data_IF_881252308931
#
_entry.id   IF_881252308931
#
_cell.length_a   1.000
_cell.length_b   1.000
_cell.length_c   1.000
_cell.angle_alpha   90.00
_cell.angle_beta   90.00
_cell.angle_gamma   90.00
#
_symmetry.space_group_name_H-M   'P 1'
#
loop_
_entity.id
_entity.type
_entity.pdbx_description
1 polymer ?
#
# COMPACT_ATOMS: atom_id res chain seq x y z
N UNK A 1 -4.83 10.38 -24.91
CA UNK A 1 -4.27 9.87 -23.92
C UNK A 1 -4.28 12.13 -23.58
N UNK A 2 -4.92 12.65 -22.57
CA UNK A 2 -4.54 13.79 -22.23
C UNK A 2 -3.08 13.73 -21.45
N UNK A 3 -2.11 14.61 -22.07
CA UNK A 3 -0.47 14.77 -21.02
C UNK A 3 -0.60 16.43 -20.68
N UNK A 4 -0.60 16.39 -19.75
CA UNK A 4 -0.43 17.93 -18.85
C UNK A 4 1.28 17.77 -18.19
N UNK A 5 1.73 19.07 -18.62
CA UNK A 5 3.08 19.14 -17.65
C UNK A 5 2.84 19.86 -16.06
N UNK A 6 3.65 19.76 -15.42
CA UNK A 6 3.17 20.13 -13.84
C UNK A 6 4.55 20.26 -12.83
N UNK A 7 4.69 21.46 -12.75
CA UNK A 7 5.74 21.58 -11.69
C UNK A 7 5.74 20.80 -10.30
N UNK A 8 6.42 20.55 -9.77
CA UNK A 8 6.73 19.33 -8.75
C UNK A 8 6.35 19.83 -7.46
N UNK A 9 6.25 21.07 -7.08
CA UNK A 9 5.67 21.59 -5.54
C UNK A 9 4.13 22.00 -6.01
N UNK A 10 4.09 22.19 -7.23
CA UNK A 10 2.36 22.44 -7.70
C UNK A 10 1.79 20.81 -7.27
N UNK A 11 2.80 19.91 -8.17
CA UNK A 11 2.12 18.16 -8.36
C UNK A 11 1.84 18.22 -6.98
N UNK A 12 2.37 18.24 -6.15
CA UNK A 12 2.55 17.73 -4.19
C UNK A 12 1.32 18.43 -4.21
N UNK A 13 1.38 19.68 -4.22
CA UNK A 13 0.29 20.47 -3.33
C UNK A 13 -1.61 20.25 -3.99
N UNK A 14 -0.94 19.68 -5.62
CA UNK A 14 -2.48 19.02 -6.10
C UNK A 14 -2.94 17.56 -5.69
N UNK A 15 -1.85 16.74 -4.99
CA UNK A 15 -1.98 15.50 -4.74
C UNK A 15 -2.76 15.76 -3.65
N UNK A 16 -2.28 16.40 -2.80
CA UNK A 16 -2.93 16.82 -1.09
C UNK A 16 -4.85 17.18 -1.29
N UNK A 17 -4.70 18.29 -2.53
CA UNK A 17 -6.09 19.13 -2.84
C UNK A 17 -6.81 18.24 -3.70
N UNK A 18 -6.81 17.47 -4.09
CA UNK A 18 -7.39 17.21 -5.33
C UNK A 18 -6.74 15.86 -6.21
N UNK A 19 -6.19 14.33 -5.64
CA UNK A 19 -5.41 13.04 -5.74
C UNK A 19 -6.92 12.80 -7.23
N UNK A 20 -7.30 13.29 -6.85
CA UNK A 20 -8.89 12.72 -8.34
C UNK A 20 -8.17 13.02 -9.56
N UNK A 21 -7.34 14.08 -9.55
CA UNK A 21 -7.35 14.38 -11.36
C UNK A 21 -6.22 13.51 -11.75
N UNK A 22 -5.29 12.67 -10.77
CA UNK A 22 -4.40 12.25 -11.45
C UNK A 22 -4.54 10.81 -11.85
N UNK A 23 -4.57 10.40 -12.92
CA UNK A 23 -4.49 8.87 -13.31
C UNK A 23 -3.15 8.10 -13.27
N UNK A 24 -2.09 8.77 -14.25
CA UNK A 24 -0.60 8.48 -14.03
C UNK A 24 -0.05 9.50 -14.16
N UNK A 25 1.17 9.76 -13.34
CA UNK A 25 2.24 10.39 -13.09
C UNK A 25 3.44 9.87 -13.77
N UNK A 26 4.03 10.78 -14.31
CA UNK A 26 5.09 10.37 -15.37
C UNK A 26 6.36 11.00 -14.70
N UNK A 27 7.27 10.89 -13.87
CA UNK A 27 7.97 11.96 -13.31
C UNK A 27 10.09 10.66 -13.58
N UNK A 28 11.25 11.68 -12.43
CA UNK A 28 11.74 10.87 -12.52
C UNK A 28 11.94 10.10 -10.67
N UNK A 29 12.86 9.35 -10.63
CA UNK A 29 13.29 8.29 -9.41
C UNK A 29 13.09 9.24 -8.17
N UNK A 30 13.43 10.08 -8.28
CA UNK A 30 14.04 11.26 -6.83
C UNK A 30 12.26 11.79 -7.11
N UNK A 31 12.23 12.42 -7.57
CA UNK A 31 10.72 13.39 -7.60
C UNK A 31 9.36 11.72 -7.30
N UNK A 32 9.66 10.80 -8.33
CA UNK A 32 8.92 9.69 -7.77
C UNK A 32 8.66 9.09 -6.28
N UNK A 33 10.27 9.05 -6.03
CA UNK A 33 9.91 8.80 -4.51
C UNK A 33 8.93 9.78 -3.62
N UNK A 34 9.45 11.14 -3.32
CA UNK A 34 8.77 11.98 -2.79
C UNK A 34 7.30 12.43 -2.88
N UNK A 35 6.82 12.06 -4.34
CA UNK A 35 5.20 12.18 -4.53
C UNK A 35 4.90 11.07 -4.50
N UNK A 36 5.36 9.85 -4.19
CA UNK A 36 4.70 8.48 -3.48
C UNK A 36 4.43 8.33 -2.19
N UNK A 37 5.56 8.68 -1.86
CA UNK A 37 5.66 8.67 -0.09
C UNK A 37 4.95 10.29 1.05
N UNK A 38 4.47 11.18 -0.07
CA UNK A 38 3.33 12.06 -0.09
C UNK A 38 1.80 11.24 -0.38
N UNK A 39 1.52 10.43 -0.74
CA UNK A 39 0.04 10.05 -1.74
C UNK A 39 -0.15 9.00 -0.70
N UNK A 40 1.28 8.22 -0.16
CA UNK A 40 0.97 6.66 1.46
C UNK A 40 0.66 7.32 2.21
N UNK A 41 1.29 8.74 2.77
CA UNK A 41 0.97 9.50 3.89
C UNK A 41 -0.41 9.88 3.61
N UNK A 42 -1.17 10.17 2.85
CA UNK A 42 -2.85 10.84 2.30
C UNK A 42 -3.50 9.07 2.57
N UNK A 43 -3.36 8.34 2.57
CA UNK A 43 -4.14 6.89 2.27
C UNK A 43 -3.65 6.18 3.95
N UNK A 44 -2.89 7.23 4.39
CA UNK A 44 -2.33 6.40 6.02
C UNK A 44 -1.16 5.79 6.26
N UNK A 45 -0.23 6.24 5.59
CA UNK A 45 1.06 5.69 5.65
C UNK A 45 1.50 4.96 4.88
N UNK A 46 2.62 4.57 4.62
CA UNK A 46 3.85 3.90 4.38
C UNK A 46 3.76 1.90 4.78
N UNK A 47 2.68 1.70 6.08
CA UNK A 47 2.67 0.74 6.41
C UNK A 47 1.39 -0.17 5.64
N UNK A 48 0.65 0.72 5.04
CA UNK A 48 -0.47 0.65 4.38
C UNK A 48 -0.19 0.85 2.77
N UNK A 49 0.49 1.03 1.86
CA UNK A 49 1.35 1.44 0.83
C UNK A 49 1.40 0.22 0.13
N UNK A 50 1.37 -0.65 -0.69
CA UNK A 50 2.04 -1.73 -1.52
C UNK A 50 2.58 -0.60 -2.80
N UNK A 51 3.47 -1.84 -3.67
CA UNK A 51 3.94 -1.34 -4.57
C UNK A 51 4.53 -2.87 -5.33
N UNK A 52 4.69 -2.10 -7.07
CA UNK A 52 5.13 -3.41 -8.23
C UNK A 52 5.62 -2.60 -8.96
N UNK A 53 6.75 -2.98 -9.35
CA UNK A 53 7.69 -3.11 -10.47
C UNK A 53 7.58 -3.48 -11.42
N UNK A 54 7.02 -3.47 -12.38
CA UNK A 54 6.43 -4.26 -13.72
C UNK A 54 7.19 -3.86 -14.94
N UNK A 55 8.21 -4.89 -15.45
CA UNK A 55 8.74 -4.84 -16.67
C UNK A 55 8.21 -5.81 -17.63
N UNK A 56 8.91 -6.11 -18.53
CA UNK A 56 8.36 -6.51 -19.91
C UNK A 56 8.17 -8.20 -20.23
N UNK A 57 8.73 -8.84 -19.12
CA UNK A 57 9.20 -10.07 -18.40
C UNK A 57 9.19 -10.25 -17.24
N UNK A 58 9.53 -9.57 -16.47
CA UNK A 58 9.42 -9.90 -15.07
C UNK A 58 8.81 -8.52 -14.15
N UNK A 59 8.30 -9.28 -13.39
CA UNK A 59 7.66 -7.96 -11.84
C UNK A 59 7.97 -8.74 -10.72
N UNK A 60 8.07 -7.24 -9.82
CA UNK A 60 8.46 -7.29 -8.25
C UNK A 60 7.56 -6.62 -7.59
N UNK A 61 6.87 -7.53 -6.51
CA UNK A 61 6.13 -6.50 -6.03
C UNK A 61 6.60 -6.75 -4.09
N UNK A 62 6.40 -5.51 -3.71
CA UNK A 62 6.94 -5.34 -2.51
C UNK A 62 5.89 -4.31 -1.86
N UNK A 63 6.57 -4.10 -0.27
CA UNK A 63 5.87 -2.51 0.29
C UNK A 63 6.69 -1.36 0.12
N UNK A 64 5.82 -0.34 -0.29
CA UNK A 64 6.86 1.25 -0.07
C UNK A 64 7.78 1.17 1.02
N UNK A 65 7.16 0.84 1.94
CA UNK A 65 8.02 1.17 3.23
C UNK A 65 9.56 0.35 3.59
N UNK A 66 10.58 1.07 3.75
CA UNK A 66 11.90 0.53 4.32
C UNK A 66 12.33 -0.36 5.54
N UNK A 67 12.58 -0.59 5.88
CA UNK A 67 13.46 -1.65 7.00
C UNK A 67 12.80 -1.11 8.29
N UNK A 68 12.61 0.01 8.38
CA UNK A 68 12.31 0.49 10.53
C UNK A 68 13.03 -0.29 11.17
N UNK A 69 14.51 0.33 11.09
CA UNK A 69 15.18 -0.71 12.56
C UNK A 69 14.60 0.09 13.94
N UNK A 70 14.13 1.42 14.16
CA UNK A 70 13.94 1.37 15.35
C UNK A 70 12.53 0.35 15.67
N UNK A 71 11.88 -0.45 14.58
CA UNK A 71 11.11 -1.16 15.43
C UNK A 71 11.32 -2.13 14.89
N UNK A 72 12.43 -2.82 14.41
CA UNK A 72 12.58 -4.44 13.85
C UNK A 72 13.31 -4.92 15.53
N UNK A 73 12.20 -6.13 15.24
CA UNK A 73 12.13 -7.42 16.05
C UNK A 73 11.06 -7.09 17.43
N UNK A 74 10.59 -6.22 17.14
CA UNK A 74 9.66 -5.56 18.16
C UNK A 74 8.17 -6.24 18.16
N UNK A 75 7.77 -7.15 16.65
CA UNK A 75 6.21 -7.30 16.35
C UNK A 75 5.13 -6.69 16.63
N UNK A 76 5.73 -5.62 16.08
CA UNK A 76 4.72 -4.40 15.70
C UNK A 76 4.60 -3.72 14.27
N UNK A 77 5.16 -3.77 13.58
CA UNK A 77 5.14 -3.08 12.09
C UNK A 77 3.61 -3.80 11.80
N UNK A 78 2.77 -3.08 10.48
CA UNK A 78 1.55 -3.12 9.92
C UNK A 78 2.23 -4.28 8.90
N UNK A 79 1.07 -5.18 8.41
CA UNK A 79 1.65 -6.28 7.44
C UNK A 79 1.29 -5.62 6.01
N UNK A 80 0.41 -4.93 6.23
CA UNK A 80 -1.14 -4.48 5.39
C UNK A 80 -0.22 -4.20 4.12
N UNK A 81 0.61 -3.35 4.02
CA UNK A 81 1.58 -3.00 2.69
C UNK A 81 1.86 -5.07 2.15
N UNK A 82 2.57 -5.31 2.97
CA UNK A 82 3.05 -6.91 1.90
C UNK A 82 2.18 -7.80 1.86
N UNK A 83 0.90 -7.48 2.65
CA UNK A 83 -0.35 -8.47 1.95
C UNK A 83 -0.85 -7.74 0.63
N UNK A 84 -0.92 -6.39 0.89
CA UNK A 84 -1.36 -5.53 -0.14
C UNK A 84 -0.52 -6.11 -1.24
N UNK A 85 0.81 -6.30 -1.53
CA UNK A 85 1.62 -5.93 -2.21
C UNK A 85 1.46 -7.87 -3.02
N UNK A 86 1.34 -8.90 -2.22
CA UNK A 86 1.13 -10.11 -2.56
C UNK A 86 -0.86 -10.02 -3.59
N UNK A 87 -0.97 -9.31 -2.58
CA UNK A 87 -2.43 -9.11 -3.70
C UNK A 87 -2.73 -8.79 -5.54
N UNK A 88 -1.48 -7.21 -4.83
CA UNK A 88 -1.03 -7.44 -6.38
C UNK A 88 -0.75 -7.58 -7.47
N UNK A 89 0.19 -8.84 -6.61
CA UNK A 89 1.30 -9.80 -7.97
C UNK A 89 0.16 -11.08 -7.97
N UNK A 90 -1.24 -11.27 -7.39
CA UNK A 90 -1.98 -12.45 -8.18
C UNK A 90 -2.69 -11.88 -9.00
N UNK A 91 -3.36 -10.42 -8.73
CA UNK A 91 -3.95 -9.85 -9.90
C UNK A 91 -3.04 -9.76 -11.33
N UNK A 92 -1.57 -9.30 -11.10
CA UNK A 92 -0.97 -9.32 -11.91
C UNK A 92 -0.63 -11.09 -13.05
N UNK A 93 -0.58 -12.17 -11.58
CA UNK A 93 -0.59 -13.73 -12.25
C UNK A 93 -2.08 -13.70 -12.82
N UNK A 94 -3.12 -13.03 -13.37
CA UNK A 94 -4.41 -13.34 -13.55
C UNK A 94 -5.04 -14.21 -12.59
N UNK A 95 -5.10 -14.55 -11.58
CA UNK A 95 -5.80 -14.90 -10.02
C UNK A 95 -6.09 -13.79 -9.76
N UNK A 96 -7.37 -13.06 -10.09
CA UNK A 96 -7.64 -12.20 -9.92
C UNK A 96 -9.12 -12.05 -8.80
N UNK A 97 -9.76 -13.23 -8.72
CA UNK A 97 -10.63 -13.52 -7.80
C UNK A 97 -10.09 -13.83 -6.33
N UNK A 98 -8.71 -14.56 -6.59
CA UNK A 98 -7.42 -14.65 -5.06
C UNK A 98 -7.25 -12.94 -4.78
N UNK A 99 -6.98 -12.44 -5.68
CA UNK A 99 -6.29 -10.76 -5.36
C UNK A 99 -7.30 -10.05 -4.49
N UNK A 100 -9.16 -10.00 -5.06
CA UNK A 100 -10.34 -9.10 -4.33
C UNK A 100 -10.46 -9.94 -3.29
N UNK A 101 -10.29 -11.02 -3.12
CA UNK A 101 -10.49 -11.75 -1.44
C UNK A 101 -9.45 -11.07 -0.65
N UNK A 102 -8.75 -11.66 -1.08
CA UNK A 102 -7.20 -11.02 -0.16
C UNK A 102 -7.17 -9.38 0.40
N UNK A 103 -7.92 -8.63 -0.81
CA UNK A 103 -8.37 -6.90 -0.85
C UNK A 103 -9.07 -6.96 0.08
N UNK A 104 -10.17 -7.51 0.01
CA UNK A 104 -11.51 -7.37 0.64
C UNK A 104 -11.42 -7.82 2.40
N UNK A 105 -10.69 -8.96 2.28
CA UNK A 105 -10.09 -9.08 4.15
C UNK A 105 -9.36 -8.56 4.64
N UNK A 106 -8.35 -7.83 3.86
CA UNK A 106 -7.96 -6.37 4.67
C UNK A 106 -8.88 -5.45 4.35
N UNK A 107 -9.83 -5.40 4.23
CA UNK A 107 -10.42 -3.99 4.17
C UNK A 107 -11.72 -4.15 5.29
N UNK A 108 -12.09 -5.65 5.38
CA UNK A 108 -12.91 -5.60 6.57
C UNK A 108 -11.94 -5.80 8.07
N UNK A 109 -10.93 -6.01 7.96
CA UNK A 109 -9.51 -6.41 9.02
C UNK A 109 -9.61 -4.38 9.87
N UNK A 110 -9.31 -3.52 8.57
CA UNK A 110 -9.55 -2.18 8.77
C UNK A 110 -10.52 -1.44 9.45
N UNK A 111 -11.16 -2.10 8.89
CA UNK A 111 -13.10 -1.49 9.22
C UNK A 111 -13.18 -2.02 10.78
N UNK A 112 -13.01 -2.62 10.93
CA UNK A 112 -13.47 -3.61 12.24
C UNK A 112 -12.43 -4.74 12.83
N UNK A 113 -11.47 -4.69 12.63
CA UNK A 113 -10.37 -5.88 13.66
C UNK A 113 -9.59 -5.27 14.33
N UNK A 114 -8.11 -5.64 14.65
CA UNK A 114 -7.19 -5.29 15.28
C UNK A 114 -6.59 -4.09 14.64
N UNK A 115 -6.03 -3.15 15.26
CA UNK A 115 -4.89 -2.10 14.72
C UNK A 115 -3.76 -1.92 15.12
N UNK A 116 -2.84 -2.03 14.63
CA UNK A 116 -1.23 -1.97 14.74
C UNK A 116 -0.99 -0.55 15.34
N UNK A 117 -0.07 -0.46 15.96
CA UNK A 117 0.34 0.96 16.60
C UNK A 117 0.79 2.31 15.99
N UNK A 118 0.82 2.06 14.42
CA UNK A 118 0.83 3.12 13.29
C UNK A 118 -0.80 3.47 12.99
N UNK A 119 -1.34 2.52 13.21
CA UNK A 119 -2.99 3.04 13.04
C UNK A 119 -3.82 3.27 14.47
N UNK A 120 -3.13 3.78 15.16
CA UNK A 120 -3.56 4.05 16.76
C UNK A 120 -4.44 2.73 17.49
N UNK A 121 -3.56 1.70 17.20
CA UNK A 121 -4.01 0.19 17.68
C UNK A 121 -2.75 0.03 18.81
N UNK A 122 -3.14 -1.60 19.38
CA UNK A 122 -2.13 -2.13 19.96
C UNK A 122 -1.78 -3.23 19.78
N UNK A 123 -2.29 -4.07 18.51
CA UNK A 123 -2.55 -5.16 18.16
C UNK A 123 -0.67 -5.52 17.31
N UNK A 124 -0.38 -6.60 17.73
CA UNK A 124 1.01 -7.09 16.84
C UNK A 124 0.64 -7.49 15.34
N UNK A 125 2.23 -7.25 14.67
CA UNK A 125 2.11 -7.52 13.43
C UNK A 125 1.13 -9.51 13.34
N UNK A 126 2.25 -10.23 14.13
CA UNK A 126 1.30 -11.35 14.50
C UNK A 126 -0.45 -11.59 14.37
N UNK A 127 -1.11 -11.20 15.14
CA UNK A 127 -2.65 -10.67 15.45
C UNK A 127 -3.32 -10.15 14.37
N UNK A 128 -2.65 -8.77 13.71
CA UNK A 128 -3.22 -8.72 12.65
C UNK A 128 -3.71 -9.49 11.26
N UNK A 129 -2.08 -9.83 10.96
CA UNK A 129 -2.20 -11.36 9.86
C UNK A 129 -3.39 -12.13 10.04
N UNK A 130 -3.57 -12.75 11.71
CA UNK A 130 -4.30 -13.76 11.45
C UNK A 130 -5.60 -13.25 11.65
N UNK A 131 -6.16 -11.94 11.83
CA UNK A 131 -7.35 -11.61 11.50
C UNK A 131 -7.99 -11.61 10.15
N UNK A 132 -6.28 -11.41 9.34
CA UNK A 132 -6.81 -10.90 7.67
C UNK A 132 -6.97 -12.99 7.14
N UNK A 133 -6.03 -13.62 7.35
CA UNK A 133 -6.54 -15.08 7.49
C UNK A 133 -7.94 -15.53 7.84
N UNK A 134 -8.09 -15.20 9.02
CA UNK A 134 -9.93 -15.76 9.53
C UNK A 134 -10.23 -14.86 8.56
N UNK A 135 -10.24 -13.48 8.53
CA UNK A 135 -11.43 -12.97 7.21
C UNK A 135 -11.70 -13.17 5.57
N UNK A 136 -10.54 -13.78 5.61
CA UNK A 136 -10.25 -14.65 4.43
C UNK A 136 -10.92 -16.14 3.83
N UNK A 137 -10.98 -16.35 5.12
CA UNK A 137 -11.79 -17.85 5.23
C UNK A 137 -13.01 -18.19 5.54
N UNK A 138 -13.17 -16.47 5.98
CA UNK A 138 -14.64 -16.29 5.92
C UNK A 138 -15.74 -15.61 4.56
N UNK A 139 -14.96 -15.26 3.84
CA UNK A 139 -15.51 -15.10 2.51
C UNK A 139 -14.93 -15.60 0.88
#
# INVERSE_FOLDING_TARGET
VNVQDIIVDNCAMQIVMRPERFDVIVTTNLLGDILSDLAAGLVGGLGLAPSGNIGDTTAVFEPVHGSAPDIAGKGIANPTAAILSAAMMLDYLGEKEAAKRVEKAVDLVLERGPRTPDLGGDATTEAFTEAVVEALKSL
#
